data_IF_167784054840
#
_entry.id   IF_167784054840
#
_cell.length_a   1.000
_cell.length_b   1.000
_cell.length_c   1.000
_cell.angle_alpha   90.00
_cell.angle_beta   90.00
_cell.angle_gamma   90.00
#
_symmetry.space_group_name_H-M   'P 1'
#
loop_
_entity.id
_entity.type
_entity.pdbx_description
1 polymer ?
#
# COMPACT_ATOMS: atom_id res chain seq x y z
N UNK A 1 20.13 -7.65 -1.60
CA UNK A 1 18.90 -7.10 -0.65
C UNK A 1 17.73 -5.44 -1.23
N UNK A 2 17.19 -6.14 -1.55
CA UNK A 2 16.27 -5.08 -2.49
C UNK A 2 16.02 -3.69 -1.96
N UNK A 3 16.25 -3.19 -2.59
CA UNK A 3 15.12 -1.68 -2.13
C UNK A 3 14.32 -1.82 -3.05
N UNK A 4 12.93 -1.21 -2.06
CA UNK A 4 11.69 -0.54 -2.36
C UNK A 4 11.54 0.25 -3.79
N UNK A 5 10.72 -0.18 -4.73
CA UNK A 5 10.45 0.76 -6.01
C UNK A 5 9.52 1.24 -5.28
N UNK A 6 9.13 2.66 -6.37
CA UNK A 6 8.01 3.24 -6.49
C UNK A 6 6.72 2.78 -7.10
N UNK A 7 5.52 1.90 -6.12
CA UNK A 7 4.47 1.17 -7.45
C UNK A 7 4.42 1.53 -8.59
N UNK A 8 3.67 2.61 -8.52
CA UNK A 8 2.81 3.62 -9.74
C UNK A 8 4.21 3.74 -10.85
N UNK A 9 3.65 3.43 -12.07
CA UNK A 9 4.80 4.35 -13.20
C UNK A 9 4.62 5.44 -13.28
N UNK A 10 2.84 6.45 -13.50
CA UNK A 10 3.01 7.60 -13.06
C UNK A 10 2.27 7.74 -11.94
N UNK A 11 2.70 9.14 -11.10
CA UNK A 11 2.22 9.51 -9.72
C UNK A 11 2.20 10.97 -9.88
N UNK A 12 0.55 10.70 -9.66
CA UNK A 12 0.26 12.28 -8.68
C UNK A 12 -0.49 11.51 -7.22
N UNK A 13 0.15 12.23 -6.35
CA UNK A 13 -0.45 12.53 -5.41
C UNK A 13 -1.90 13.40 -4.68
N UNK A 14 -3.10 13.23 -5.08
CA UNK A 14 -4.24 13.65 -4.89
C UNK A 14 -4.14 13.85 -3.38
N UNK A 15 -3.94 13.18 -2.39
CA UNK A 15 -3.75 13.70 -1.08
C UNK A 15 -2.85 13.23 -0.40
N UNK A 16 -1.70 13.91 0.23
CA UNK A 16 -1.08 13.63 0.97
C UNK A 16 -1.00 13.08 2.35
N UNK A 17 0.19 12.72 2.89
CA UNK A 17 0.15 11.88 4.17
C UNK A 17 0.12 13.04 5.21
N UNK A 18 -0.62 12.81 6.20
CA UNK A 18 -0.98 13.84 7.27
C UNK A 18 -2.28 15.27 6.99
N UNK A 19 -2.99 14.74 5.59
CA UNK A 19 -3.52 15.85 5.46
C UNK A 19 -5.11 15.40 4.75
N UNK A 20 -6.23 16.13 4.84
CA UNK A 20 -7.48 15.80 4.71
C UNK A 20 -8.21 14.31 5.38
N UNK A 21 -8.58 13.10 4.39
CA UNK A 21 -8.61 12.16 5.32
C UNK A 21 -7.69 11.21 5.78
N UNK A 22 -6.31 11.71 5.73
CA UNK A 22 -5.15 11.19 5.93
C UNK A 22 -4.81 11.63 6.97
N UNK A 23 -6.03 12.67 8.00
CA UNK A 23 -5.49 12.94 9.43
C UNK A 23 -4.48 12.15 10.27
N UNK A 24 -3.84 12.93 10.66
CA UNK A 24 -2.82 11.63 11.71
C UNK A 24 -2.18 10.15 11.20
N UNK A 25 -2.34 10.14 9.73
CA UNK A 25 -1.94 9.14 9.26
C UNK A 25 -0.72 9.37 7.87
N UNK A 26 0.07 8.61 7.76
CA UNK A 26 1.13 8.79 6.92
C UNK A 26 0.67 8.36 5.29
N UNK A 27 -0.44 7.73 5.29
CA UNK A 27 -1.21 7.04 4.06
C UNK A 27 -1.23 8.17 2.78
N UNK A 28 -0.80 7.80 1.88
CA UNK A 28 -1.14 8.79 0.77
C UNK A 28 -2.03 7.83 -0.32
N UNK A 29 -2.45 9.20 -1.15
CA UNK A 29 -3.60 8.84 -2.30
C UNK A 29 -2.67 8.70 -3.90
N UNK A 30 -2.75 8.04 -4.54
CA UNK A 30 -2.16 8.12 -5.94
C UNK A 30 -2.38 8.08 -7.13
N UNK A 31 -2.95 8.67 -7.90
CA UNK A 31 -3.35 8.58 -9.23
C UNK A 31 -2.68 8.48 -10.58
N UNK A 32 -2.95 8.47 -11.46
CA UNK A 32 -2.21 8.13 -12.95
C UNK A 32 -2.41 10.03 -13.50
N UNK A 33 -1.52 9.89 -14.43
CA UNK A 33 -1.54 11.17 -15.40
C UNK A 33 -2.83 11.51 -16.13
N UNK A 34 -3.61 10.33 -16.16
CA UNK A 34 -5.15 10.43 -16.84
C UNK A 34 -6.20 9.94 -15.68
N UNK A 35 -7.36 9.72 -16.50
CA UNK A 35 -8.33 8.76 -15.75
C UNK A 35 -8.72 7.50 -15.88
N UNK A 36 -7.56 6.70 -16.64
CA UNK A 36 -7.75 5.47 -16.77
C UNK A 36 -7.08 4.56 -15.22
N UNK A 37 -7.60 3.17 -15.50
CA UNK A 37 -7.13 2.76 -14.59
C UNK A 37 -5.57 1.92 -15.07
N UNK A 38 -4.84 2.42 -14.18
CA UNK A 38 -2.95 2.26 -13.93
C UNK A 38 -2.96 0.89 -13.45
N UNK A 39 -1.98 0.14 -13.41
CA UNK A 39 -1.79 -1.01 -12.92
C UNK A 39 -0.51 -0.43 -11.96
N UNK A 40 -0.09 -1.28 -10.53
CA UNK A 40 0.79 -1.22 -9.52
C UNK A 40 1.81 -2.21 -9.74
N UNK A 41 3.23 -2.24 -9.78
CA UNK A 41 4.15 -2.59 -10.16
C UNK A 41 4.78 -3.25 -8.17
N UNK A 42 5.01 -4.45 -7.76
CA UNK A 42 5.34 -4.71 -6.89
C UNK A 42 6.65 -4.18 -6.26
N UNK A 43 6.37 -3.55 -4.47
CA UNK A 43 7.80 -2.55 -4.77
C UNK A 43 8.75 -3.35 -3.92
N UNK A 44 8.38 -4.82 -3.69
CA UNK A 44 9.99 -6.00 -3.28
C UNK A 44 8.81 -6.96 -3.53
N UNK A 45 9.95 -7.87 -3.66
CA UNK A 45 9.24 -9.53 -3.45
C UNK A 45 8.58 -9.53 -2.27
N UNK A 46 7.39 -10.06 -1.95
CA UNK A 46 6.54 -9.78 -0.95
C UNK A 46 5.56 -11.45 -0.88
N UNK A 47 4.91 -10.87 0.16
CA UNK A 47 3.82 -11.89 0.39
C UNK A 47 2.45 -11.71 0.55
N UNK A 48 1.50 -11.78 0.67
CA UNK A 48 0.04 -11.23 0.81
C UNK A 48 -0.01 -12.11 1.68
N UNK A 49 -0.58 -11.67 3.01
CA UNK A 49 -0.62 -11.54 4.40
C UNK A 49 -2.43 -11.59 5.06
N UNK A 50 -3.10 -10.50 4.42
CA UNK A 50 -4.60 -10.34 4.54
C UNK A 50 -4.81 -10.04 3.25
N UNK A 51 -5.99 -10.51 2.87
CA UNK A 51 -6.87 -9.42 2.22
C UNK A 51 -8.36 -9.22 2.69
N UNK A 52 -8.76 -7.79 2.42
CA UNK A 52 -10.09 -7.24 3.46
C UNK A 52 -11.01 -6.99 2.34
N UNK A 53 -11.96 -7.66 1.86
CA UNK A 53 -12.66 -7.39 0.57
C UNK A 53 -14.22 -6.57 0.89
N UNK A 54 -14.27 -6.47 2.06
CA UNK A 54 -15.34 -5.71 2.69
C UNK A 54 -15.82 -4.42 2.28
N UNK A 55 -14.48 -3.61 2.15
CA UNK A 55 -14.49 -2.21 2.03
C UNK A 55 -13.80 -1.85 0.59
N UNK A 56 -12.81 -1.70 0.55
CA UNK A 56 -12.06 -1.03 -0.32
C UNK A 56 -10.84 -2.16 -1.37
N UNK A 57 -11.67 -3.48 -1.02
CA UNK A 57 -10.38 -4.60 -1.54
C UNK A 57 -9.11 -4.08 -1.14
N UNK A 58 -8.81 -3.80 0.13
CA UNK A 58 -7.54 -3.82 0.48
C UNK A 58 -6.67 -5.01 0.92
N UNK A 59 -5.32 -5.55 0.76
CA UNK A 59 -4.58 -5.94 1.11
C UNK A 59 -3.28 -6.05 1.32
N UNK A 60 -2.65 -6.04 2.21
CA UNK A 60 -1.26 -6.40 2.90
C UNK A 60 -0.27 -7.20 2.11
N UNK A 61 0.57 -6.85 1.77
CA UNK A 61 1.76 -7.36 1.60
C UNK A 61 3.34 -7.17 1.92
N UNK A 62 3.34 -8.58 2.83
CA UNK A 62 4.64 -8.18 3.77
C UNK A 62 6.09 -8.86 2.57
N UNK A 63 7.34 -8.04 3.04
CA UNK A 63 8.44 -8.25 2.07
C UNK A 63 8.87 -9.90 2.71
N UNK A 64 9.42 -10.56 1.47
CA UNK A 64 9.52 -11.89 2.31
C UNK A 64 11.36 -11.57 2.89
N UNK A 65 12.23 -10.93 2.74
CA UNK A 65 12.79 -10.83 3.05
C UNK A 65 13.20 -9.42 3.27
N UNK A 66 13.78 -8.84 4.42
CA UNK A 66 14.31 -7.54 5.22
C UNK A 66 14.90 -6.80 3.64
N UNK A 67 14.45 -5.82 3.37
CA UNK A 67 14.90 -4.08 2.78
C UNK A 67 15.46 -3.26 3.14
N UNK A 68 16.44 -2.53 1.82
CA UNK A 68 16.75 -1.37 2.67
C UNK A 68 16.15 0.09 2.22
N UNK A 69 15.94 1.17 3.81
CA UNK A 69 15.38 1.59 3.51
C UNK A 69 16.23 3.00 2.92
N UNK A 70 15.68 3.97 2.49
CA UNK A 70 16.01 5.26 2.08
C UNK A 70 17.32 5.71 3.10
N UNK A 71 17.13 5.65 4.63
CA UNK A 71 18.21 5.94 5.47
C UNK A 71 19.28 4.90 5.81
N UNK A 72 19.38 3.76 4.68
CA UNK A 72 20.33 2.89 5.07
C UNK A 72 20.07 1.79 6.29
N UNK A 73 18.76 1.97 6.34
CA UNK A 73 18.18 1.13 7.85
C UNK A 73 18.03 -0.14 6.81
N UNK A 74 17.61 -1.22 7.39
CA UNK A 74 17.77 -2.53 7.27
C UNK A 74 16.50 -3.76 7.90
N UNK A 75 15.42 -3.25 7.67
CA UNK A 75 14.16 -4.05 7.89
C UNK A 75 13.11 -4.79 7.61
N UNK A 76 12.36 -5.49 7.53
CA UNK A 76 11.04 -6.02 6.71
C UNK A 76 10.31 -4.74 6.53
N UNK A 77 9.11 -4.72 5.70
CA UNK A 77 8.38 -3.94 4.89
C UNK A 77 7.59 -4.18 4.95
N UNK A 78 5.82 -3.70 5.61
CA UNK A 78 4.60 -4.32 5.40
C UNK A 78 3.92 -3.03 4.50
N UNK A 79 3.19 -3.36 3.57
CA UNK A 79 2.48 -1.92 2.62
C UNK A 79 1.23 -2.44 2.60
N UNK A 80 0.05 -1.24 2.69
CA UNK A 80 -1.32 -1.69 2.16
C UNK A 80 -1.70 -0.66 0.86
N UNK A 81 -2.49 -1.65 -0.35
CA UNK A 81 -3.24 -0.89 -0.94
C UNK A 81 -4.96 -1.10 -1.09
N UNK A 82 -5.09 -0.08 -1.48
CA UNK A 82 -6.35 -0.19 -1.13
C UNK A 82 -7.23 0.58 -2.73
N UNK A 83 -8.44 0.16 -3.33
CA UNK A 83 -9.83 0.45 -3.82
C UNK A 83 -8.81 0.04 -5.26
N UNK A 84 -8.47 -1.51 -5.38
CA UNK A 84 -8.67 -2.42 -6.43
C UNK A 84 -9.99 -2.67 -6.74
N UNK A 85 -10.48 -2.59 -7.84
CA UNK A 85 -12.25 -3.05 -8.31
C UNK A 85 -11.97 -4.49 -8.34
N UNK A 86 -11.03 -5.46 -9.12
CA UNK A 86 -11.07 -6.89 -8.55
C UNK A 86 -9.77 -7.35 -8.13
N UNK A 87 -10.17 -8.04 -7.54
CA UNK A 87 -8.39 -9.01 -6.88
C UNK A 87 -8.64 -10.18 -6.41
N UNK A 88 -9.71 -10.83 -7.58
CA UNK A 88 -9.92 -12.29 -7.87
C UNK A 88 -8.82 -13.13 -8.16
N UNK A 89 -7.80 -12.13 -8.67
CA UNK A 89 -6.45 -12.55 -8.97
C UNK A 89 -5.37 -13.33 -7.97
N UNK A 90 -5.79 -12.87 -6.37
CA UNK A 90 -5.23 -12.45 -5.19
C UNK A 90 -5.42 -13.67 -4.21
N UNK A 91 -4.21 -13.96 -3.33
CA UNK A 91 -4.94 -14.70 -2.51
C UNK A 91 -4.09 -14.72 -1.29
N UNK A 92 -4.65 -14.62 -0.02
CA UNK A 92 -3.67 -14.99 1.03
C UNK A 92 -2.03 -15.92 0.72
N UNK A 93 -0.92 -15.73 1.07
CA UNK A 93 -0.11 -16.75 1.28
C UNK A 93 0.56 -16.16 -0.22
N UNK A 94 -0.32 -16.01 -1.51
CA UNK A 94 0.62 -15.50 -2.88
C UNK A 94 1.77 -14.75 -2.85
N UNK A 95 2.84 -15.27 -3.29
CA UNK A 95 4.89 -14.80 -3.56
C UNK A 95 4.46 -13.68 -4.81
N UNK A 96 4.14 -12.78 -4.60
CA UNK A 96 4.83 -11.70 -6.08
C UNK A 96 6.14 -10.90 -5.90
N UNK A 97 7.17 -11.07 -7.10
CA UNK A 97 8.54 -10.72 -7.06
C UNK A 97 8.43 -9.29 -7.22
N UNK A 98 9.50 -9.05 -6.79
CA UNK A 98 9.49 -6.88 -7.29
C UNK A 98 9.41 -6.75 -8.73
N UNK A 99 8.84 -5.57 -9.10
CA UNK A 99 8.10 -5.49 -10.18
C UNK A 99 7.53 -6.08 -11.23
N UNK A 100 6.72 -7.00 -10.76
CA UNK A 100 5.44 -7.35 -11.34
C UNK A 100 3.76 -7.20 -10.41
N UNK A 101 3.34 -6.75 -12.04
CA UNK A 101 2.08 -6.43 -11.91
C UNK A 101 1.03 -6.79 -11.19
N UNK A 102 0.61 -6.94 -10.03
CA UNK A 102 -0.29 -7.48 -8.83
C UNK A 102 -1.49 -6.45 -8.42
N UNK A 103 -1.79 -5.23 -8.50
CA UNK A 103 -3.01 -4.56 -8.11
C UNK A 103 -3.22 -3.50 -8.93
N UNK A 104 -4.12 -2.73 -9.11
CA UNK A 104 -4.83 -1.82 -10.08
C UNK A 104 -5.02 -0.62 -9.33
N UNK A 105 -5.13 0.71 -9.82
CA UNK A 105 -6.00 1.45 -9.39
C UNK A 105 -7.45 1.32 -9.37
N UNK A 106 -8.30 1.83 -8.81
CA UNK A 106 -9.74 1.62 -8.67
C UNK A 106 -10.44 2.77 -7.61
N UNK A 107 -11.84 2.14 -7.73
CA UNK A 107 -12.57 2.94 -6.96
C UNK A 107 -13.69 2.49 -5.98
N UNK A 108 -13.18 1.56 -5.56
CA UNK A 108 -13.67 0.20 -4.74
C UNK A 108 -13.71 1.13 -3.62
N UNK A 109 -14.87 0.98 -2.79
CA UNK A 109 -14.93 1.82 -1.44
C UNK A 109 -15.01 3.09 -1.63
N UNK A 110 -14.77 4.02 -0.70
CA UNK A 110 -14.46 5.78 -0.41
C UNK A 110 -13.64 6.44 -1.30
N UNK A 111 -14.17 6.13 -2.91
CA UNK A 111 -13.34 6.85 -4.39
C UNK A 111 -14.20 7.64 -4.67
N UNK A 112 -13.86 8.95 -5.38
CA UNK A 112 -14.64 9.63 -6.32
C UNK A 112 -13.81 9.03 -7.83
N UNK A 113 -12.62 8.98 -7.91
CA UNK A 113 -12.01 8.88 -9.17
C UNK A 113 -11.07 7.51 -8.77
N UNK A 114 -10.43 6.83 -10.16
CA UNK A 114 -9.51 5.75 -9.86
C UNK A 114 -8.19 6.45 -9.06
N UNK A 115 -7.79 5.79 -7.95
CA UNK A 115 -6.79 6.06 -7.20
C UNK A 115 -6.45 5.01 -6.58
N UNK A 116 -5.19 5.06 -6.29
CA UNK A 116 -4.69 3.48 -5.26
C UNK A 116 -4.66 4.21 -3.50
N UNK A 117 -5.12 3.69 -2.61
CA UNK A 117 -4.39 4.58 -1.18
C UNK A 117 -3.29 3.44 -0.97
N UNK A 118 -2.32 4.06 -0.67
CA UNK A 118 -1.21 2.89 -0.02
C UNK A 118 -0.50 3.56 1.53
N UNK A 119 -0.26 2.90 2.30
CA UNK A 119 0.50 2.86 3.92
C UNK A 119 1.63 2.24 3.78
N UNK A 120 2.78 2.65 4.33
CA UNK A 120 3.85 1.60 4.56
C UNK A 120 3.85 1.49 6.00
N UNK A 121 4.04 0.42 6.36
CA UNK A 121 4.40 -0.18 8.07
C UNK A 121 5.61 -0.67 8.38
N UNK A 122 6.73 -0.01 8.92
CA UNK A 122 8.00 -1.39 9.01
C UNK A 122 8.00 -2.18 9.95
N UNK A 123 8.61 -3.14 9.60
CA UNK A 123 8.78 -4.29 10.12
C UNK A 123 7.68 -5.45 9.23
N UNK A 124 7.41 -6.18 10.18
CA UNK A 124 6.37 -7.75 9.83
C UNK A 124 4.91 -7.33 9.82
N UNK A 125 4.23 -7.96 9.05
CA UNK A 125 2.98 -7.94 9.43
C UNK A 125 2.10 -8.37 10.67
N UNK A 126 1.34 -7.35 11.61
CA UNK A 126 1.38 -7.63 13.02
C UNK A 126 -0.35 -7.52 12.80
N UNK A 127 -0.45 -8.50 13.98
CA UNK A 127 -2.13 -8.46 14.50
C UNK A 127 -2.93 -8.62 13.49
N UNK A 128 -3.83 -7.97 13.42
CA UNK A 128 -4.99 -7.62 12.61
C UNK A 128 -4.82 -6.87 11.24
N UNK A 129 -2.96 -6.11 11.07
CA UNK A 129 -2.82 -5.37 10.33
C UNK A 129 -2.96 -3.79 10.15
N UNK A 130 -4.23 -3.38 11.33
CA UNK A 130 -4.46 -1.95 11.07
C UNK A 130 -4.76 -1.83 13.13
N UNK A 131 -4.90 -0.35 13.16
CA UNK A 131 -5.41 0.33 14.33
C UNK A 131 -6.04 1.56 13.79
N UNK A 132 -6.79 2.11 15.17
CA UNK A 132 -7.14 3.36 14.80
C UNK A 132 -6.41 4.17 15.10
N UNK A 133 -6.12 5.42 14.84
CA UNK A 133 -5.09 6.35 14.97
C UNK A 133 -6.13 7.30 15.68
N UNK A 134 -5.24 8.52 16.17
CA UNK A 134 -6.07 9.52 16.86
C UNK A 134 -7.18 10.78 16.43
N UNK A 135 -7.37 10.46 15.20
CA UNK A 135 -8.27 11.05 14.58
C UNK A 135 -9.38 9.89 14.48
N UNK A 136 -9.45 8.51 15.17
CA UNK A 136 -10.16 7.86 14.51
C UNK A 136 -9.99 6.84 12.99
N UNK A 137 -9.65 7.31 12.57
CA UNK A 137 -8.87 6.37 11.24
C UNK A 137 -8.56 5.22 11.14
N UNK A 138 -8.63 4.29 10.33
CA UNK A 138 -7.82 3.42 10.18
C UNK A 138 -5.90 3.61 9.70
N UNK A 139 -5.24 2.72 10.61
CA UNK A 139 -3.91 2.77 9.92
C UNK A 139 -3.44 1.54 9.90
N UNK A 140 -2.40 1.80 8.79
CA UNK A 140 -1.08 0.40 9.35
C UNK A 140 -0.88 0.54 10.47
N UNK A 141 -0.73 -0.89 11.14
CA UNK A 141 0.05 -0.95 11.85
C UNK A 141 1.70 -0.24 12.01
N UNK A 142 2.30 0.23 12.32
CA UNK A 142 3.96 0.51 12.95
C UNK A 142 4.17 1.55 11.32
N UNK A 143 3.19 2.54 11.00
CA UNK A 143 3.11 3.46 10.01
C UNK A 143 4.47 3.94 10.26
N UNK A 144 4.81 4.37 8.71
CA UNK A 144 6.02 5.08 8.31
C UNK A 144 5.58 5.75 7.33
N UNK A 145 6.21 7.11 7.19
CA UNK A 145 5.67 8.00 6.01
C UNK A 145 6.45 7.37 4.97
N UNK A 146 5.65 6.98 3.92
CA UNK A 146 5.88 6.54 2.57
C UNK A 146 6.71 7.06 1.60
N UNK A 147 7.21 7.99 1.75
CA UNK A 147 8.56 8.68 0.95
C UNK A 147 10.10 8.25 1.68
N UNK A 148 9.47 7.60 2.90
CA UNK A 148 10.77 7.43 3.67
C UNK A 148 10.85 5.21 3.67
N UNK A 149 10.28 5.03 2.64
CA UNK A 149 10.29 3.18 2.16
C UNK A 149 10.99 3.23 0.79
#
# INVERSE_FOLDING_TARGET
>A
MEKPLYPSQYMRITEGYMKGSHRDSYAIDDAGIDQGIDYLKAPYTGVIKKIYQKDANEIWLESIEPVIYPDGTVDYLTMLFAHDNDISNLFVGKVIAKGERFYEEGTKGEATGNHVHMECGKGKFTNSGWHKNNSGHWSINNAKNPTEC
#
